data_IF_746343200134
#
_entry.id   IF_746343200134
#
_cell.length_a   1.000
_cell.length_b   1.000
_cell.length_c   1.000
_cell.angle_alpha   90.00
_cell.angle_beta   90.00
_cell.angle_gamma   90.00
#
_symmetry.space_group_name_H-M   'P 1'
#
loop_
_entity.id
_entity.type
_entity.pdbx_description
1 polymer ?
#
# COMPACT_ATOMS: atom_id res chain seq x y z
N UNK A 1 -5.81 -13.01 3.35
CA UNK A 1 -4.80 -11.85 3.29
C UNK A 1 -3.55 -11.72 2.13
N UNK A 2 -3.54 -11.07 1.32
CA UNK A 2 -2.00 -10.90 0.35
C UNK A 2 -1.23 -9.91 0.51
N UNK A 3 0.29 -10.14 0.26
CA UNK A 3 1.55 -8.92 0.48
C UNK A 3 1.66 -8.51 -0.42
N UNK A 4 1.71 -7.22 -0.44
CA UNK A 4 2.86 -6.04 -0.92
C UNK A 4 3.98 -5.64 -0.51
N UNK A 5 5.16 -5.14 -1.46
CA UNK A 5 6.15 -4.58 -0.71
C UNK A 5 7.24 -3.80 -1.63
N UNK A 6 7.53 -2.95 -1.60
CA UNK A 6 8.42 -1.87 -2.09
C UNK A 6 9.25 -0.76 -1.44
N UNK A 7 9.29 -0.05 -2.21
CA UNK A 7 10.39 0.76 -1.70
C UNK A 7 9.83 2.19 -1.90
N UNK A 8 9.41 3.65 -1.14
CA UNK A 8 9.05 4.73 -1.32
C UNK A 8 9.88 5.84 -1.82
N UNK A 9 9.34 6.80 -2.90
CA UNK A 9 10.40 7.70 -3.70
C UNK A 9 11.35 8.58 -3.00
N UNK A 10 10.91 8.36 -1.54
CA UNK A 10 11.46 9.42 -0.16
C UNK A 10 12.15 8.38 0.03
N UNK A 11 12.69 6.59 -0.35
CA UNK A 11 13.60 5.68 0.60
C UNK A 11 13.62 4.86 1.22
N UNK A 12 11.81 5.15 1.95
CA UNK A 12 11.53 3.87 2.92
C UNK A 12 11.22 2.23 1.94
N UNK A 13 11.84 1.44 2.39
CA UNK A 13 10.86 0.55 2.51
C UNK A 13 9.75 -0.63 3.23
N UNK A 14 8.91 -0.37 2.46
CA UNK A 14 7.50 -0.95 3.41
C UNK A 14 7.29 -2.72 2.92
N UNK A 15 6.58 -3.07 3.77
CA UNK A 15 5.85 -3.93 3.87
C UNK A 15 4.03 -3.96 4.34
N UNK A 16 3.24 -4.25 3.20
CA UNK A 16 1.46 -4.21 3.58
C UNK A 16 0.78 -5.12 3.12
N UNK A 17 0.00 -5.41 3.97
CA UNK A 17 -0.80 -6.65 4.03
C UNK A 17 -2.19 -6.21 3.27
N UNK A 18 -2.50 -6.71 2.27
CA UNK A 18 -4.36 -6.67 1.96
C UNK A 18 -5.15 -7.35 1.99
N UNK A 19 -6.52 -6.76 2.34
CA UNK A 19 -7.75 -7.85 2.44
C UNK A 19 -8.22 -7.90 1.13
N UNK A 20 -8.69 -9.00 0.67
CA UNK A 20 -9.65 -9.27 -0.49
C UNK A 20 -10.63 -8.18 -0.66
N UNK A 21 -10.85 -8.11 -2.39
CA UNK A 21 -11.69 -6.91 -2.34
C UNK A 21 -12.78 -7.24 -1.64
N UNK A 22 -13.43 -5.95 -0.92
CA UNK A 22 -14.74 -5.92 -0.37
C UNK A 22 -15.83 -4.60 -0.99
N UNK A 23 -16.93 -4.85 -1.34
CA UNK A 23 -17.12 -3.66 -2.00
C UNK A 23 -16.85 -3.10 -2.71
N UNK A 24 -16.34 -3.10 -3.74
CA UNK A 24 -15.34 -2.61 -5.22
C UNK A 24 -13.96 -2.21 -4.26
N UNK A 25 -13.44 -1.94 -3.33
CA UNK A 25 -12.53 -1.35 -2.49
C UNK A 25 -11.59 -2.68 -1.83
N UNK A 26 -10.32 -2.22 -1.63
CA UNK A 26 -9.26 -3.31 -0.73
C UNK A 26 -8.75 -2.38 0.32
N UNK A 27 -8.83 -2.24 1.71
CA UNK A 27 -8.21 -2.14 2.58
C UNK A 27 -6.72 -2.68 2.49
N UNK A 28 -5.59 -1.96 2.60
CA UNK A 28 -4.23 -1.90 3.12
C UNK A 28 -3.44 -1.49 4.40
N UNK A 29 -2.63 -2.16 4.75
CA UNK A 29 -1.91 -1.85 6.01
C UNK A 29 -0.19 -1.35 6.21
N UNK A 30 0.36 -0.58 5.64
CA UNK A 30 2.00 -0.83 5.58
C UNK A 30 2.67 -0.29 6.43
N UNK A 31 3.49 -0.76 6.58
CA UNK A 31 4.78 -0.83 7.88
C UNK A 31 6.18 -0.38 7.00
N UNK A 32 6.38 1.12 7.79
CA UNK A 32 7.25 1.50 6.64
C UNK A 32 8.90 1.37 7.49
N UNK A 33 10.09 1.40 7.16
CA UNK A 33 11.02 1.62 7.59
C UNK A 33 12.04 2.16 6.61
N UNK A 34 12.82 2.90 7.17
CA UNK A 34 14.05 3.54 6.85
C UNK A 34 15.41 2.75 7.26
N UNK A 35 16.56 2.52 6.26
CA UNK A 35 17.25 1.99 6.81
C UNK A 35 17.32 0.37 7.87
N UNK A 36 16.50 -0.10 7.16
CA UNK A 36 15.87 -1.17 8.64
C UNK A 36 15.39 -0.60 9.65
N UNK A 37 15.16 0.66 10.36
CA UNK A 37 14.73 1.48 11.22
C UNK A 37 13.26 1.69 11.17
N UNK A 38 12.30 1.10 11.96
CA UNK A 38 10.88 1.26 11.90
C UNK A 38 10.86 2.62 12.39
N UNK A 39 9.45 3.02 10.74
CA UNK A 39 9.54 4.89 10.98
C UNK A 39 7.77 4.65 11.40
N UNK A 40 7.05 3.94 10.88
CA UNK A 40 5.85 3.84 11.09
C UNK A 40 4.79 3.12 10.63
N UNK A 41 3.48 3.15 10.81
CA UNK A 41 2.23 2.42 10.30
C UNK A 41 1.48 3.38 9.05
N UNK A 42 0.98 3.04 8.45
CA UNK A 42 -0.03 3.78 7.87
C UNK A 42 -1.40 2.41 7.27
N UNK A 43 -2.35 2.70 7.12
CA UNK A 43 -3.66 2.34 6.05
C UNK A 43 -4.32 3.01 5.21
N UNK A 44 -5.03 2.37 4.37
CA UNK A 44 -5.85 3.46 3.36
C UNK A 44 -6.33 2.39 3.10
N UNK A 45 -7.45 2.83 1.72
CA UNK A 45 -8.63 2.07 0.76
C UNK A 45 -8.74 2.72 -0.59
N UNK A 46 -8.04 1.54 -1.62
CA UNK A 46 -8.14 1.94 -2.82
C UNK A 46 -9.68 1.14 -2.96
N UNK A 47 -10.48 2.25 -4.39
CA UNK A 47 -11.53 2.30 -4.49
C UNK A 47 -11.75 1.50 -6.08
N UNK A 48 -13.19 0.93 -6.35
CA UNK A 48 -12.72 1.00 -8.12
C UNK A 48 -11.96 -0.20 -8.63
N UNK A 49 -11.74 -1.46 -7.65
CA UNK A 49 -10.51 -2.43 -7.70
C UNK A 49 -11.20 -3.56 -8.43
N UNK A 50 -12.67 -3.97 -8.72
CA UNK A 50 -13.71 -4.71 -9.58
C UNK A 50 -13.26 -5.76 -10.42
N UNK A 51 -13.01 -4.87 -11.49
CA UNK A 51 -12.57 -4.84 -12.69
C UNK A 51 -10.65 -5.33 -12.92
N UNK A 52 -10.27 -4.62 -11.78
CA UNK A 52 -8.68 -5.04 -11.84
C UNK A 52 -8.07 -6.15 -12.15
N UNK A 53 -6.97 -6.38 -12.62
CA UNK A 53 -5.99 -7.67 -12.11
C UNK A 53 -5.45 -7.99 -10.92
N UNK A 54 -5.05 -8.52 -10.99
CA UNK A 54 -4.29 -8.95 -9.37
C UNK A 54 -2.68 -8.09 -9.61
N UNK A 55 -2.71 -8.10 -10.90
CA UNK A 55 -1.39 -6.95 -11.12
C UNK A 55 -1.52 -5.03 -11.07
N UNK A 56 -2.80 -5.49 -11.74
CA UNK A 56 -3.21 -3.62 -11.20
C UNK A 56 -3.71 -3.23 -9.93
N UNK A 57 -4.01 -4.64 -10.00
CA UNK A 57 -4.75 -3.83 -8.06
C UNK A 57 -3.28 -3.51 -7.05
N UNK A 58 -2.18 -4.83 -7.10
CA UNK A 58 -1.32 -4.57 -6.55
C UNK A 58 -0.53 -3.06 -7.04
N UNK A 59 -0.33 -2.46 -8.14
CA UNK A 59 -0.12 -0.69 -8.80
C UNK A 59 -0.57 -0.57 -7.75
N UNK A 60 -2.01 -0.50 -8.16
CA UNK A 60 -3.01 0.69 -7.40
C UNK A 60 -2.69 0.67 -5.54
N UNK A 61 -2.47 -0.44 -5.17
CA UNK A 61 -2.03 -0.39 -3.98
C UNK A 61 -0.52 0.59 -3.42
N UNK A 62 0.02 0.42 -4.70
CA UNK A 62 1.72 0.45 -4.43
C UNK A 62 1.76 2.40 -4.75
N UNK A 63 0.98 2.66 -5.52
CA UNK A 63 0.59 4.12 -5.66
C UNK A 63 0.00 4.91 -4.44
N UNK A 64 -1.27 4.26 -3.90
CA UNK A 64 -2.09 4.73 -2.59
C UNK A 64 -0.82 4.98 -1.32
N UNK A 65 -0.03 3.13 -1.26
CA UNK A 65 0.85 3.79 -0.64
C UNK A 65 2.18 5.18 -0.67
N UNK A 66 2.09 5.39 -2.15
CA UNK A 66 3.02 5.80 -1.94
C UNK A 66 2.92 7.17 -2.26
N UNK A 67 1.71 7.69 -2.29
CA UNK A 67 1.01 8.76 -1.90
C UNK A 67 0.62 9.32 -0.41
N UNK A 68 0.51 8.02 0.28
CA UNK A 68 -0.16 8.18 1.70
C UNK A 68 1.11 8.40 2.74
N UNK A 69 2.19 7.88 1.99
CA UNK A 69 3.48 8.52 3.18
C UNK A 69 4.31 9.40 2.40
N UNK A 70 4.55 9.79 1.29
CA UNK A 70 5.14 10.67 0.85
C UNK A 70 4.31 12.23 0.65
N UNK A 71 3.25 12.28 0.46
CA UNK A 71 2.64 13.45 -0.23
C UNK A 71 1.82 14.12 1.72
N UNK A 72 2.05 13.41 2.95
CA UNK A 72 1.43 13.49 4.25
C UNK A 72 2.21 15.20 4.16
N UNK A 73 1.84 15.99 4.23
CA UNK A 73 2.08 17.42 5.01
C UNK A 73 1.49 17.82 6.41
#
# INVERSE_FOLDING_TARGET
MAEVAGMTSNGFNYTAEYLGAVHDSVYWSATFRLNGIYRGMRHGRVFEVSELSSTELQVAIQDDIEDTWVNEH
#
